data_IF_224429354490
#
_entry.id   IF_224429354490
#
_cell.length_a   1.000
_cell.length_b   1.000
_cell.length_c   1.000
_cell.angle_alpha   90.00
_cell.angle_beta   90.00
_cell.angle_gamma   90.00
#
_symmetry.space_group_name_H-M   'P 1'
#
loop_
_entity.id
_entity.type
_entity.pdbx_description
1 polymer ?
#
# COMPACT_ATOMS: atom_id res chain seq x y z
N UNK A 1 19.01 -6.23 -12.22
CA UNK A 1 20.04 -6.45 -11.31
C UNK A 1 20.09 -7.86 -10.37
N UNK A 2 20.73 -8.27 -9.73
CA UNK A 2 20.02 -9.38 -8.60
C UNK A 2 19.35 -8.60 -7.58
N UNK A 3 18.25 -9.37 -7.39
CA UNK A 3 16.75 -9.06 -6.45
C UNK A 3 17.33 -8.32 -4.92
N UNK A 4 18.08 -9.08 -4.46
CA UNK A 4 19.07 -8.45 -3.04
C UNK A 4 20.14 -7.35 -3.06
N UNK A 5 20.37 -7.09 -4.48
CA UNK A 5 21.58 -6.07 -4.64
C UNK A 5 21.18 -4.82 -3.92
N UNK A 6 22.06 -3.85 -3.43
CA UNK A 6 21.86 -2.86 -2.88
C UNK A 6 23.43 -1.86 -3.04
N UNK A 7 22.98 -0.38 -3.68
CA UNK A 7 24.36 0.18 -3.81
C UNK A 7 24.72 0.29 -2.52
N UNK A 8 25.07 0.29 -1.59
CA UNK A 8 26.14 0.17 -0.57
C UNK A 8 26.26 -0.95 0.01
N UNK A 9 27.36 -1.39 -0.01
CA UNK A 9 27.57 -2.93 0.60
C UNK A 9 27.40 -2.43 2.68
N UNK A 10 27.01 -3.36 3.04
CA UNK A 10 26.49 -3.47 4.49
C UNK A 10 26.98 -4.86 4.88
N UNK A 11 27.32 -4.46 6.43
CA UNK A 11 27.91 -5.92 7.02
C UNK A 11 26.73 -6.86 7.18
N UNK A 12 27.76 -8.25 7.16
CA UNK A 12 26.83 -9.21 7.37
C UNK A 12 25.70 -9.45 8.42
N UNK A 13 24.56 -9.52 7.90
CA UNK A 13 23.44 -9.80 9.09
C UNK A 13 22.64 -11.01 9.20
N UNK A 14 22.50 -11.08 10.25
CA UNK A 14 21.02 -12.93 10.62
C UNK A 14 20.01 -12.75 9.84
N UNK A 15 19.58 -11.65 9.92
CA UNK A 15 17.96 -11.51 8.47
C UNK A 15 18.42 -11.56 7.18
N UNK A 16 17.21 -11.69 6.88
CA UNK A 16 17.40 -11.77 5.02
C UNK A 16 17.19 -10.37 4.89
N UNK A 17 17.61 -10.19 3.76
CA UNK A 17 18.00 -8.95 2.99
C UNK A 17 16.69 -7.89 2.69
N UNK A 18 15.34 -8.38 3.16
CA UNK A 18 14.32 -7.94 2.76
C UNK A 18 13.23 -7.61 4.10
N UNK A 19 14.08 -8.57 5.42
CA UNK A 19 13.80 -8.12 6.72
C UNK A 19 14.76 -7.13 7.24
N UNK A 20 15.67 -7.10 6.69
CA UNK A 20 16.44 -5.42 6.83
C UNK A 20 15.56 -4.68 6.57
N UNK A 21 15.48 -4.53 5.27
CA UNK A 21 14.78 -3.48 4.85
C UNK A 21 13.45 -2.91 5.27
N UNK A 22 13.00 -4.02 5.76
CA UNK A 22 11.23 -3.74 6.81
C UNK A 22 11.82 -2.76 8.01
N UNK A 23 12.78 -3.52 8.44
CA UNK A 23 13.43 -2.87 10.10
C UNK A 23 13.94 -1.03 9.21
N UNK A 24 14.46 -1.16 8.29
CA UNK A 24 14.98 0.30 8.07
C UNK A 24 13.33 1.62 8.03
N UNK A 25 12.67 0.89 7.18
CA UNK A 25 11.53 1.28 6.70
C UNK A 25 10.72 1.80 7.88
N UNK A 26 10.67 1.14 8.78
CA UNK A 26 9.87 0.90 10.13
C UNK A 26 10.42 2.21 10.99
N UNK A 27 11.80 2.04 10.92
CA UNK A 27 12.68 3.29 11.69
C UNK A 27 12.83 4.79 11.20
N UNK A 28 12.28 4.82 10.15
CA UNK A 28 12.37 5.48 9.37
C UNK A 28 11.82 6.97 9.82
N UNK A 29 12.06 8.36 9.44
CA UNK A 29 11.20 9.23 9.97
C UNK A 29 10.24 9.71 8.85
N UNK A 30 9.96 8.81 7.68
CA UNK A 30 8.80 9.18 6.90
C UNK A 30 7.32 8.36 7.61
N UNK A 31 8.29 7.28 7.94
CA UNK A 31 7.00 6.06 8.43
C UNK A 31 6.60 6.61 9.34
N UNK A 32 7.33 7.05 10.42
CA UNK A 32 6.58 8.19 11.76
C UNK A 32 5.29 8.85 10.96
N UNK A 33 5.66 9.56 10.28
CA UNK A 33 5.14 10.50 9.67
C UNK A 33 3.48 10.44 9.40
N UNK A 34 3.29 8.83 9.25
CA UNK A 34 2.22 8.61 8.18
C UNK A 34 1.09 8.24 9.66
N UNK A 35 1.89 8.27 11.06
CA UNK A 35 0.62 8.72 11.70
C UNK A 35 -0.28 9.87 11.78
N UNK A 36 0.54 10.95 11.26
CA UNK A 36 0.07 12.33 11.11
C UNK A 36 -0.65 12.45 9.96
N UNK A 37 -1.19 11.84 8.88
CA UNK A 37 -1.56 11.86 7.93
C UNK A 37 -2.64 10.70 7.83
N UNK A 38 -3.97 11.64 7.34
CA UNK A 38 -5.13 10.91 6.93
C UNK A 38 -4.70 10.18 5.51
N UNK A 39 -6.07 9.37 5.57
CA UNK A 39 -6.08 8.38 4.42
C UNK A 39 -7.47 9.68 3.69
N UNK A 40 -8.60 10.00 4.13
CA UNK A 40 -9.88 10.14 3.24
C UNK A 40 -10.09 11.63 3.68
N UNK A 41 -10.71 11.29 5.22
CA UNK A 41 -11.41 12.16 5.83
C UNK A 41 -10.64 12.99 6.48
N UNK A 42 -10.98 14.05 7.02
CA UNK A 42 -10.05 15.25 7.86
C UNK A 42 -11.24 14.71 9.05
N UNK A 43 -9.71 15.26 10.22
CA UNK A 43 -9.74 14.98 11.57
C UNK A 43 -10.24 16.00 12.52
N UNK A 44 -11.67 16.23 11.83
CA UNK A 44 -12.49 16.86 12.69
C UNK A 44 -13.89 16.24 13.68
N UNK A 45 -14.23 15.50 13.32
CA UNK A 45 -15.63 14.98 14.12
C UNK A 45 -15.95 13.38 14.17
N UNK A 46 -14.96 12.81 14.79
CA UNK A 46 -14.89 11.26 15.30
C UNK A 46 -13.61 10.57 16.13
N UNK A 47 -13.68 9.53 17.12
CA UNK A 47 -12.89 9.32 17.82
C UNK A 47 -11.43 8.00 17.12
N UNK A 48 -11.78 7.29 15.80
CA UNK A 48 -11.07 6.15 15.41
C UNK A 48 -10.89 6.43 13.97
N UNK A 49 -10.45 7.56 13.03
CA UNK A 49 -10.02 7.68 12.06
C UNK A 49 -8.89 6.88 11.11
N UNK A 50 -8.91 6.26 10.81
CA UNK A 50 -7.65 5.29 9.92
C UNK A 50 -6.61 6.92 9.66
N UNK A 51 -5.62 6.38 10.06
CA UNK A 51 -3.89 7.60 9.95
C UNK A 51 -3.56 6.06 7.82
N UNK A 52 -2.52 6.54 7.33
CA UNK A 52 -2.08 6.39 6.51
C UNK A 52 -0.77 4.81 6.96
N UNK A 53 -1.04 5.40 8.59
CA UNK A 53 0.17 4.29 9.23
C UNK A 53 -0.89 3.34 9.79
N UNK A 54 -1.56 3.09 9.93
CA UNK A 54 -2.76 1.62 9.76
C UNK A 54 -2.92 0.87 9.03
N UNK A 55 -3.29 1.94 7.68
CA UNK A 55 -3.36 1.72 6.51
C UNK A 55 -2.31 0.79 6.14
N UNK A 56 -0.93 1.54 5.87
CA UNK A 56 0.11 0.60 5.37
C UNK A 56 0.42 -0.47 5.99
N UNK A 57 0.28 -0.79 7.58
CA UNK A 57 -0.36 -2.23 8.47
C UNK A 57 -1.23 -3.06 7.88
N UNK A 58 -2.30 -2.94 7.49
CA UNK A 58 -3.48 -3.67 6.99
C UNK A 58 -2.74 -4.20 5.77
N UNK A 59 -2.54 -3.22 4.96
CA UNK A 59 -1.66 -3.86 3.09
C UNK A 59 -0.75 -4.62 3.55
N UNK A 60 0.30 -4.36 4.84
CA UNK A 60 1.29 -4.89 5.08
C UNK A 60 0.97 -6.82 5.65
N UNK A 61 -0.31 -6.54 6.11
CA UNK A 61 -1.02 -7.67 6.77
C UNK A 61 -1.45 -8.90 5.47
N UNK A 62 -2.20 -7.76 5.19
CA UNK A 62 -2.97 -8.99 3.86
C UNK A 62 -1.74 -9.35 2.84
N UNK A 63 -0.83 -8.20 2.24
CA UNK A 63 0.32 -9.02 1.95
C UNK A 63 0.98 -9.88 2.28
N UNK A 64 1.32 -9.82 3.22
CA UNK A 64 2.16 -11.52 3.90
C UNK A 64 1.72 -12.43 3.95
N UNK A 65 0.12 -12.29 4.85
CA UNK A 65 -0.80 -13.72 4.22
C UNK A 65 -0.77 -14.09 2.74
N UNK A 66 -1.05 -13.39 1.89
CA UNK A 66 -0.99 -13.84 0.69
C UNK A 66 0.19 -14.57 0.16
N UNK A 67 1.15 -13.89 0.23
CA UNK A 67 2.52 -14.24 -0.15
C UNK A 67 2.99 -15.55 0.80
N UNK A 68 3.08 -15.28 2.00
CA UNK A 68 3.01 -16.83 2.64
C UNK A 68 2.28 -18.07 2.29
N UNK A 69 0.97 -17.97 1.46
CA UNK A 69 0.21 -19.05 0.86
C UNK A 69 0.66 -19.35 -0.01
N UNK A 70 1.33 -18.34 -1.25
CA UNK A 70 1.77 -18.83 -2.21
C UNK A 70 2.87 -19.19 -2.22
N UNK A 71 3.42 -18.93 -0.98
CA UNK A 71 5.71 -19.53 -1.05
C UNK A 71 6.18 -18.76 -1.44
N UNK A 72 5.84 -17.27 -1.19
CA UNK A 72 6.76 -16.15 -1.96
C UNK A 72 7.24 -15.67 -0.93
N UNK A 73 8.55 -14.54 -1.29
CA UNK A 73 9.16 -14.15 -0.17
C UNK A 73 8.19 -12.87 0.74
N UNK A 74 8.04 -13.19 1.69
CA UNK A 74 7.20 -12.31 3.36
C UNK A 74 7.84 -11.28 3.18
N UNK A 75 8.98 -11.07 3.93
CA UNK A 75 9.86 -9.74 4.29
C UNK A 75 9.83 -8.88 2.94
N UNK A 76 9.90 -9.29 1.59
CA UNK A 76 10.16 -8.61 0.15
C UNK A 76 8.26 -7.55 0.61
N UNK A 77 7.42 -8.81 0.42
CA UNK A 77 5.85 -8.09 -0.04
C UNK A 77 5.81 -6.72 1.88
N UNK A 78 6.12 -7.25 2.85
CA UNK A 78 5.94 -6.91 4.37
C UNK A 78 7.04 -5.00 3.94
N UNK A 79 8.09 -5.51 3.52
CA UNK A 79 9.03 -3.91 3.07
C UNK A 79 8.41 -3.24 2.07
N UNK A 80 7.56 -3.64 1.00
CA UNK A 80 7.28 -2.67 0.03
C UNK A 80 5.92 -2.29 0.44
N UNK A 81 5.00 -2.71 0.89
CA UNK A 81 3.68 -2.90 1.78
C UNK A 81 3.89 -1.39 2.58
N UNK A 82 4.94 -1.45 3.49
CA UNK A 82 4.82 -0.69 4.20
C UNK A 82 5.81 0.51 3.88
N UNK A 83 6.52 0.72 2.86
CA UNK A 83 6.64 2.11 2.11
C UNK A 83 6.02 2.28 1.02
N UNK A 84 5.48 1.74 0.35
CA UNK A 84 4.37 2.36 -0.85
C UNK A 84 4.00 3.78 -0.25
N UNK A 85 3.67 3.99 0.55
CA UNK A 85 2.84 5.30 0.77
C UNK A 85 3.44 6.84 1.52
N UNK A 86 4.94 6.21 1.96
CA UNK A 86 6.07 7.43 2.37
C UNK A 86 5.49 9.36 2.04
N UNK A 87 5.57 8.51 0.27
CA UNK A 87 5.43 9.40 -0.66
C UNK A 87 4.29 10.49 -0.10
N UNK A 88 2.90 9.93 -0.10
CA UNK A 88 2.05 10.77 0.54
C UNK A 88 2.01 12.23 0.99
N UNK A 89 1.43 13.62 0.40
CA UNK A 89 0.71 14.65 1.14
C UNK A 89 0.69 14.89 2.08
N UNK A 90 0.31 15.78 3.15
CA UNK A 90 -1.02 16.22 3.75
C UNK A 90 -2.10 15.84 3.08
N UNK A 91 -3.31 15.85 3.81
CA UNK A 91 -4.60 15.48 3.27
C UNK A 91 -4.57 14.83 2.25
N UNK A 92 -4.32 13.61 2.08
CA UNK A 92 -4.56 12.39 1.23
C UNK A 92 -4.39 13.14 -0.25
N UNK A 93 -4.97 12.36 -1.38
CA UNK A 93 -5.03 12.68 -2.58
C UNK A 93 -5.55 14.00 -3.33
N UNK A 94 -6.35 14.45 -2.43
CA UNK A 94 -6.54 16.18 -2.58
C UNK A 94 -5.10 16.84 -2.43
N UNK A 95 -4.54 16.58 -1.16
CA UNK A 95 -3.12 17.63 -1.24
C UNK A 95 -2.17 17.23 -2.18
N UNK A 96 -1.95 16.04 -2.65
CA UNK A 96 -1.54 15.48 -3.82
C UNK A 96 -1.65 16.28 -4.87
N UNK A 97 -3.09 16.49 -5.43
CA UNK A 97 -3.52 16.73 -6.70
C UNK A 97 -3.10 18.18 -6.72
N UNK A 98 -3.38 18.92 -5.23
CA UNK A 98 -3.24 20.12 -5.23
C UNK A 98 -2.13 20.49 -5.10
N UNK A 99 -1.47 20.09 -5.18
CA UNK A 99 0.61 19.97 -5.23
C UNK A 99 0.79 19.75 -6.40
N UNK A 100 0.60 18.88 -7.22
CA UNK A 100 0.69 19.02 -8.83
C UNK A 100 0.24 19.76 -9.51
N UNK A 101 -0.70 20.59 -9.17
CA UNK A 101 -1.29 21.76 -10.08
C UNK A 101 -0.69 22.83 -9.76
N UNK A 102 -0.51 23.04 -8.35
CA UNK A 102 0.56 23.92 -7.80
C UNK A 102 2.11 24.37 -8.45
N UNK A 103 2.70 22.91 -9.08
CA UNK A 103 3.77 22.74 -9.31
C UNK A 103 4.13 22.92 -10.84
N UNK A 104 3.07 22.46 -11.59
CA UNK A 104 2.91 22.42 -13.13
C UNK A 104 2.27 24.27 -13.30
N UNK A 105 1.85 25.10 -12.28
CA UNK A 105 1.42 26.42 -12.87
C UNK A 105 2.83 27.45 -12.24
N UNK A 106 3.69 26.21 -11.83
CA UNK A 106 5.21 27.20 -11.05
C UNK A 106 6.04 26.80 -12.30
N UNK A 107 5.54 26.09 -13.83
CA UNK A 107 6.74 25.50 -14.89
C UNK A 107 7.10 24.66 -14.41
N UNK A 108 6.92 23.77 -13.49
CA UNK A 108 7.45 22.25 -12.86
C UNK A 108 6.80 21.08 -14.15
N UNK A 109 6.50 21.48 -15.61
CA UNK A 109 5.78 20.72 -16.48
C UNK A 109 5.38 18.68 -16.05
N UNK A 110 6.10 18.17 -14.81
CA UNK A 110 6.55 16.92 -14.52
C UNK A 110 5.82 16.93 -13.20
N UNK A 111 5.24 17.99 -12.33
CA UNK A 111 4.55 18.01 -11.51
C UNK A 111 4.80 17.02 -9.86
N UNK A 112 3.56 16.51 -9.70
CA UNK A 112 4.01 15.75 -8.64
C UNK A 112 2.76 14.61 -8.50
N UNK A 113 4.02 12.94 -8.07
CA UNK A 113 3.14 11.80 -7.84
C UNK A 113 4.44 11.05 -6.51
N UNK A 114 3.01 10.59 -5.95
CA UNK A 114 3.40 10.10 -4.77
C UNK A 114 4.25 8.70 -4.87
N UNK A 115 3.86 8.06 -5.60
CA UNK A 115 4.94 6.31 -5.88
C UNK A 115 6.33 7.10 -6.33
N UNK A 116 6.41 8.29 -7.17
CA UNK A 116 7.94 8.34 -7.03
C UNK A 116 8.13 9.24 -6.16
N UNK A 117 7.69 9.84 -5.01
CA UNK A 117 7.80 10.74 -4.08
C UNK A 117 7.93 9.46 -3.12
N UNK A 118 7.54 8.54 -2.61
CA UNK A 118 8.12 7.10 -2.00
C UNK A 118 9.43 6.71 -1.94
N UNK A 119 9.55 6.18 -3.56
CA UNK A 119 10.84 6.11 -4.23
C UNK A 119 11.75 7.03 -3.77
N UNK A 120 11.68 8.69 -3.86
CA UNK A 120 12.39 9.74 -3.30
C UNK A 120 12.94 9.66 -2.14
N UNK A 121 11.80 9.55 -1.29
CA UNK A 121 11.82 9.08 0.41
C UNK A 121 13.03 8.23 0.95
N UNK A 122 13.01 6.95 0.09
CA UNK A 122 13.75 5.53 0.33
C UNK A 122 15.05 5.53 -0.18
N UNK A 123 15.22 6.49 -1.45
CA UNK A 123 16.34 6.42 -2.02
C UNK A 123 17.67 8.23 -1.78
N UNK A 124 16.90 9.15 -1.39
CA UNK A 124 17.16 10.48 -0.99
C UNK A 124 17.03 11.65 0.07
N UNK A 125 15.60 11.01 0.24
CA UNK A 125 15.52 11.99 1.62
C UNK A 125 15.77 11.78 3.00
N UNK A 126 15.72 10.45 3.46
CA UNK A 126 16.14 9.65 4.19
C UNK A 126 17.33 9.97 4.30
N UNK A 127 17.93 10.37 6.11
CA UNK A 127 19.41 10.79 6.00
C UNK A 127 19.86 9.91 7.48
N UNK A 128 20.15 8.70 7.68
CA UNK A 128 20.22 7.89 8.50
C UNK A 128 21.66 7.21 8.78
N UNK A 129 22.14 7.37 7.54
CA UNK A 129 23.67 6.65 7.20
C UNK A 129 24.65 7.92 7.30
N UNK A 130 25.52 8.07 7.66
CA UNK A 130 26.65 9.14 7.63
C UNK A 130 27.33 9.08 5.84
N UNK A 131 27.84 7.95 5.20
CA UNK A 131 27.79 7.78 4.02
C UNK A 131 27.33 8.25 2.81
N UNK A 132 25.88 7.93 2.87
CA UNK A 132 24.97 7.74 1.85
C UNK A 132 23.52 8.43 2.63
N UNK A 133 22.79 9.00 1.22
CA UNK A 133 21.56 8.94 1.56
C UNK A 133 20.29 8.25 1.00
N UNK A 134 18.98 8.15 1.61
CA UNK A 134 18.34 7.10 1.99
C UNK A 134 18.35 6.16 2.81
N UNK A 135 17.57 5.15 2.71
CA UNK A 135 17.54 3.62 3.55
C UNK A 135 18.81 2.99 2.93
N UNK A 136 19.17 3.08 1.62
CA UNK A 136 19.86 1.66 0.70
C UNK A 136 19.55 0.05 0.73
N UNK A 137 17.98 0.51 0.54
CA UNK A 137 16.75 -0.47 0.15
C UNK A 137 17.44 -1.98 -0.72
N UNK A 138 16.89 -3.16 -0.92
CA UNK A 138 17.72 -3.64 -1.88
C UNK A 138 16.39 -3.39 -3.30
N UNK A 139 17.34 -4.06 -4.33
CA UNK A 139 16.87 -3.61 -6.07
C UNK A 139 15.38 -4.05 -5.84
N UNK A 140 14.92 -5.12 -5.33
CA UNK A 140 13.37 -5.81 -5.53
C UNK A 140 12.66 -5.14 -4.28
N UNK A 141 12.71 -4.27 -3.44
CA UNK A 141 11.85 -3.32 -2.78
C UNK A 141 12.14 -1.99 -3.08
N UNK A 142 13.06 -1.47 -3.76
CA UNK A 142 12.82 -0.39 -4.57
C UNK A 142 12.25 -0.55 -5.95
N UNK A 143 12.37 -1.50 -6.32
CA UNK A 143 11.62 -1.99 -7.98
C UNK A 143 9.75 -1.82 -7.15
N UNK A 144 9.19 -2.97 -6.00
CA UNK A 144 8.50 -2.57 -5.87
C UNK A 144 7.90 -1.26 -5.14
N UNK A 145 8.20 -0.59 -4.99
CA UNK A 145 7.44 0.66 -4.50
C UNK A 145 7.68 1.53 -5.61
N UNK A 146 8.87 1.73 -6.30
CA UNK A 146 8.48 2.41 -7.99
C UNK A 146 7.79 2.26 -9.22
N UNK A 147 6.87 0.57 -9.15
CA UNK A 147 6.24 0.02 -10.22
C UNK A 147 4.85 -0.47 -9.33
N UNK A 148 4.63 0.02 -7.62
CA UNK A 148 3.47 -0.12 -7.11
C UNK A 148 2.11 0.44 -8.02
N UNK A 149 2.15 0.54 -9.05
CA UNK A 149 0.89 1.07 -9.66
C UNK A 149 1.07 1.00 -11.32
N UNK A 150 0.33 0.16 -11.93
CA UNK A 150 0.35 0.02 -13.67
C UNK A 150 -0.30 1.57 -14.09
N UNK A 151 0.71 2.44 -15.37
CA UNK A 151 1.28 1.94 -15.86
C UNK A 151 2.61 2.31 -14.95
N UNK A 152 3.80 1.22 -15.19
CA UNK A 152 4.89 1.65 -14.67
C UNK A 152 5.66 2.82 -15.51
N UNK A 153 5.35 3.28 -16.64
CA UNK A 153 6.75 3.95 -17.56
C UNK A 153 5.68 5.13 -17.38
N UNK A 154 6.29 6.01 -16.57
CA UNK A 154 5.29 7.40 -16.49
C UNK A 154 6.38 8.40 -17.57
N UNK A 155 5.75 9.49 -17.21
CA UNK A 155 6.50 10.57 -18.35
C UNK A 155 7.00 11.20 -17.44
N UNK A 156 7.64 11.75 -16.16
CA UNK A 156 8.52 12.15 -15.48
C UNK A 156 9.23 11.47 -15.10
N UNK A 157 9.83 10.07 -15.44
CA UNK A 157 11.09 8.75 -15.02
C UNK A 157 12.12 9.39 -16.22
N UNK A 158 13.09 9.36 -15.65
CA UNK A 158 14.10 9.50 -16.68
C UNK A 158 14.26 8.38 -17.19
N UNK A 159 15.13 8.00 -17.82
CA UNK A 159 15.79 7.18 -18.78
C UNK A 159 16.76 6.10 -18.16
N UNK A 160 17.36 6.63 -17.23
CA UNK A 160 18.19 5.98 -16.05
C UNK A 160 17.31 5.07 -15.29
N UNK A 161 16.30 5.72 -14.71
CA UNK A 161 15.16 4.58 -13.69
C UNK A 161 14.78 3.76 -14.97
N UNK A 162 14.28 3.95 -16.41
CA UNK A 162 14.24 2.56 -17.18
C UNK A 162 15.06 1.53 -17.23
N UNK A 163 16.64 1.73 -17.36
CA UNK A 163 16.96 0.89 -17.64
C UNK A 163 17.77 0.50 -16.19
N UNK A 164 17.62 1.08 -15.51
CA UNK A 164 17.64 -0.08 -14.16
C UNK A 164 16.37 -1.05 -13.54
N UNK A 165 15.16 -0.47 -13.89
CA UNK A 165 14.15 -1.33 -13.35
C UNK A 165 13.43 -2.15 -14.42
N UNK A 166 13.59 -1.42 -15.77
CA UNK A 166 12.76 -2.17 -16.85
C UNK A 166 11.50 -2.10 -16.49
N UNK A 167 10.72 -0.54 -16.93
CA UNK A 167 9.47 -0.36 -16.83
C UNK A 167 8.65 -0.97 -17.87
N UNK A 168 9.09 -1.62 -18.50
CA UNK A 168 8.30 -2.58 -19.54
C UNK A 168 7.74 -3.60 -19.01
N UNK A 169 8.51 -4.19 -18.09
CA UNK A 169 7.96 -5.52 -17.55
C UNK A 169 7.03 -5.22 -16.05
N UNK A 170 6.66 -6.16 -15.39
CA UNK A 170 6.06 -6.23 -14.47
C UNK A 170 7.10 -6.65 -13.55
N UNK A 171 6.69 -6.10 -12.04
CA UNK A 171 7.66 -6.33 -10.87
C UNK A 171 7.61 -7.97 -10.59
N UNK A 172 7.92 -7.56 -9.64
CA UNK A 172 8.32 -9.42 -8.37
C UNK A 172 6.65 -9.29 -8.56
N UNK A 173 6.92 -10.96 -8.36
CA UNK A 173 4.71 -11.36 -7.94
C UNK A 173 4.55 -11.02 -6.18
N UNK A 174 5.14 -10.63 -5.68
CA UNK A 174 5.45 -9.99 -4.27
C UNK A 174 5.01 -8.53 -4.63
N UNK A 175 5.69 -7.79 -5.13
CA UNK A 175 4.82 -6.19 -5.49
C UNK A 175 4.00 -6.20 -6.28
N UNK A 176 3.18 -7.04 -6.90
CA UNK A 176 2.20 -6.81 -7.63
C UNK A 176 0.90 -7.94 -6.75
N UNK A 177 1.33 -8.33 -5.64
CA UNK A 177 0.47 -8.70 -4.19
C UNK A 177 0.27 -7.52 -3.20
N UNK A 178 1.15 -7.08 -3.25
CA UNK A 178 1.17 -5.71 -2.31
C UNK A 178 0.19 -4.65 -3.36
N UNK A 179 0.30 -4.23 -4.38
CA UNK A 179 -0.57 -3.84 -4.96
C UNK A 179 -2.12 -4.12 -4.98
N UNK A 180 -2.30 -5.51 -4.82
CA UNK A 180 -3.69 -6.21 -5.12
C UNK A 180 -4.23 -6.35 -3.19
N UNK A 181 -3.18 -6.36 -2.65
CA UNK A 181 -3.41 -5.86 -1.26
C UNK A 181 -4.07 -4.36 -0.76
N UNK A 182 -3.42 -3.90 -1.17
CA UNK A 182 -3.40 -2.20 -1.25
C UNK A 182 -5.00 -2.01 -2.08
N UNK A 183 -5.50 -2.43 -2.96
CA UNK A 183 -7.01 -2.01 -3.16
C UNK A 183 -7.57 -3.07 -2.68
N UNK A 184 -7.53 -3.92 -1.61
CA UNK A 184 -8.16 -4.73 -0.71
C UNK A 184 -8.71 -3.99 0.23
N UNK A 185 -7.93 -3.32 0.72
CA UNK A 185 -7.84 -2.48 2.31
C UNK A 185 -8.46 -1.23 1.84
N UNK A 186 -8.42 -1.05 0.81
CA UNK A 186 -8.57 0.62 0.37
C UNK A 186 -10.21 0.58 0.51
N UNK A 187 -10.83 -0.78 -0.75
CA UNK A 187 -12.22 -0.88 -1.00
C UNK A 187 -13.11 -1.14 0.64
N UNK A 188 -12.09 -2.39 1.30
CA UNK A 188 -12.89 -2.23 2.97
C UNK A 188 -13.02 -0.84 3.87
N UNK A 189 -11.99 0.06 3.65
CA UNK A 189 -12.14 1.16 4.38
C UNK A 189 -12.99 2.27 3.86
N UNK A 190 -13.22 2.54 2.33
CA UNK A 190 -14.04 3.21 1.76
C UNK A 190 -15.79 2.97 2.23
N UNK A 191 -15.74 1.67 2.22
CA UNK A 191 -17.11 1.29 2.59
C UNK A 191 -17.36 1.70 3.78
N UNK A 192 -16.56 1.23 4.71
CA UNK A 192 -16.97 1.38 6.53
C UNK A 192 -16.59 3.11 6.61
N UNK A 193 -16.08 3.88 5.90
CA UNK A 193 -15.80 4.92 6.21
C UNK A 193 -17.26 5.96 5.39
N UNK A 194 -18.00 5.15 4.34
CA UNK A 194 -18.70 5.74 3.04
C UNK A 194 -20.10 5.29 4.53
N UNK A 195 -20.12 4.50 4.70
CA UNK A 195 -21.09 4.20 5.72
C UNK A 195 -21.47 4.91 7.07
N UNK A 196 -20.23 5.15 7.52
CA UNK A 196 -20.29 5.95 8.71
C UNK A 196 -20.43 7.48 8.49
N UNK A 197 -20.04 8.08 7.58
CA UNK A 197 -20.63 9.13 6.95
C UNK A 197 -21.76 9.52 6.41
N UNK A 198 -22.62 8.65 6.11
CA UNK A 198 -24.10 8.52 5.54
C UNK A 198 -23.88 8.66 4.53
N UNK A 199 -22.92 8.67 3.76
CA UNK A 199 -22.60 9.11 2.04
C UNK A 199 -23.16 7.56 1.40
N UNK A 200 -23.04 6.55 1.94
CA UNK A 200 -23.52 5.21 1.14
C UNK A 200 -24.55 4.49 2.97
N UNK A 201 -25.17 3.84 2.36
CA UNK A 201 -25.45 2.81 2.99
C UNK A 201 -25.88 1.15 2.29
N UNK A 202 -26.12 0.28 3.55
CA UNK A 202 -25.80 -1.22 2.46
C UNK A 202 -27.24 -1.51 1.63
N UNK A 203 -28.09 -0.95 2.09
CA UNK A 203 -29.00 -1.00 0.85
C UNK A 203 -28.34 -0.06 -0.49
N UNK A 204 -27.64 0.19 -0.87
CA UNK A 204 -27.12 0.90 -1.81
C UNK A 204 -26.14 -0.15 -2.33
N UNK A 205 -25.54 -0.93 -1.37
CA UNK A 205 -24.38 -1.77 -1.48
C UNK A 205 -25.08 -3.53 -2.31
N UNK A 206 -26.31 -3.19 -2.17
CA UNK A 206 -26.76 -4.98 -2.07
C UNK A 206 -27.13 -5.44 -3.46
N UNK A 207 -26.91 -3.79 -4.35
CA UNK A 207 -26.46 -4.55 -6.00
C UNK A 207 -25.87 -5.05 -6.62
N UNK A 208 -24.27 -5.24 -5.59
CA UNK A 208 -23.47 -5.59 -6.00
C UNK A 208 -23.30 -7.81 -5.69
N UNK A 209 -23.30 -8.21 -6.66
CA UNK A 209 -23.37 -9.84 -5.71
C UNK A 209 -22.76 -9.90 -4.64
N UNK A 210 -21.35 -9.49 -4.82
CA UNK A 210 -20.32 -9.82 -4.03
C UNK A 210 -20.87 -9.04 -2.30
N UNK A 211 -21.36 -8.10 -2.42
CA UNK A 211 -21.56 -7.96 -1.19
C UNK A 211 -22.80 -8.43 -0.77
N UNK A 212 -24.09 -8.80 -1.32
CA UNK A 212 -24.80 -9.87 -0.87
C UNK A 212 -24.31 -11.17 -0.54
N UNK A 213 -22.99 -11.70 -1.18
CA UNK A 213 -22.63 -12.77 -0.33
C UNK A 213 -21.68 -12.62 1.07
N UNK A 214 -21.59 -11.56 0.97
CA UNK A 214 -20.69 -11.03 2.49
C UNK A 214 -21.85 -10.81 3.54
N UNK A 215 -23.06 -10.26 3.21
CA UNK A 215 -23.92 -9.69 3.83
C UNK A 215 -24.74 -11.36 4.54
N UNK A 216 -24.96 -12.49 3.46
CA UNK A 216 -25.03 -13.28 4.27
C UNK A 216 -24.25 -14.07 5.25
N UNK A 217 -22.76 -14.19 5.15
CA UNK A 217 -22.05 -13.97 5.75
C UNK A 217 -22.38 -13.70 6.91
N UNK A 218 -22.21 -12.49 7.26
CA UNK A 218 -22.73 -11.85 8.78
C UNK A 218 -24.06 -12.48 8.62
N UNK A 219 -25.31 -12.55 8.28
CA UNK A 219 -26.33 -12.64 9.38
C UNK A 219 -26.64 -14.18 9.25
N UNK A 220 -25.60 -15.01 8.54
CA UNK A 220 -25.69 -16.30 9.24
C UNK A 220 -24.84 -16.64 10.56
N UNK A 221 -24.12 -15.78 10.72
CA UNK A 221 -23.87 -15.95 12.48
C UNK A 221 -24.77 -15.16 13.66
N UNK A 222 -25.90 -14.37 12.94
CA UNK A 222 -27.02 -14.01 13.61
C UNK A 222 -26.74 -12.44 14.22
N UNK A 223 -25.79 -11.50 13.43
CA UNK A 223 -25.57 -10.68 13.19
C UNK A 223 -26.28 -9.66 12.24
N UNK A 224 -27.31 -8.71 12.97
CA UNK A 224 -27.92 -8.16 11.61
C UNK A 224 -27.54 -6.25 12.14
N UNK A 225 -28.36 -5.41 11.22
CA UNK A 225 -27.70 -4.53 11.27
C UNK A 225 -28.38 -3.38 12.29
N UNK A 226 -28.78 -3.71 13.43
CA UNK A 226 -29.22 -3.29 14.72
C UNK A 226 -28.00 -3.40 15.47
N UNK A 227 -26.91 -4.17 15.17
CA UNK A 227 -25.91 -4.34 16.33
C UNK A 227 -24.82 -3.46 15.25
N UNK A 228 -25.23 -1.97 15.41
CA UNK A 228 -23.97 -1.44 13.55
C UNK A 228 -22.66 -1.66 13.84
N UNK A 229 -21.66 -1.25 15.01
CA UNK A 229 -20.10 -1.95 15.38
C UNK A 229 -19.99 -2.94 15.05
N UNK A 230 -20.73 -4.21 15.26
CA UNK A 230 -20.32 -5.63 15.04
C UNK A 230 -20.82 -5.62 13.67
N UNK A 231 -21.76 -5.64 13.37
CA UNK A 231 -22.15 -5.71 12.00
C UNK A 231 -21.56 -5.07 10.50
N UNK A 232 -20.77 -4.17 11.11
CA UNK A 232 -19.60 -3.22 10.21
C UNK A 232 -18.47 -4.19 10.42
N UNK A 233 -17.54 -4.05 11.54
CA UNK A 233 -16.73 -5.17 11.88
C UNK A 233 -16.60 -6.30 11.09
N UNK A 234 -17.94 -7.05 11.51
CA UNK A 234 -17.74 -8.70 10.58
C UNK A 234 -18.08 -8.55 9.89
N UNK A 235 -18.73 -7.60 8.81
CA UNK A 235 -18.98 -7.23 7.32
C UNK A 235 -17.44 -6.87 6.73
N UNK A 236 -16.64 -6.01 7.13
CA UNK A 236 -15.28 -5.73 6.65
C UNK A 236 -14.47 -7.10 6.57
N UNK A 237 -14.67 -7.95 7.89
CA UNK A 237 -13.61 -9.29 8.08
C UNK A 237 -13.84 -10.35 7.11
N UNK A 238 -15.37 -10.32 7.04
CA UNK A 238 -15.77 -10.98 5.54
C UNK A 238 -15.63 -10.85 4.49
N UNK A 239 -15.85 -9.32 3.80
CA UNK A 239 -15.25 -8.67 2.87
C UNK A 239 -13.86 -9.06 2.32
N UNK A 240 -12.92 -8.58 2.95
CA UNK A 240 -11.46 -8.78 3.05
C UNK A 240 -11.04 -10.09 3.18
N UNK A 241 -11.63 -11.00 3.47
CA UNK A 241 -11.67 -12.51 3.21
C UNK A 241 -12.39 -12.96 2.31
N UNK A 242 -12.98 -12.85 1.66
CA UNK A 242 -14.08 -13.51 0.58
C UNK A 242 -13.02 -12.66 -0.60
N UNK A 243 -12.25 -11.40 -0.51
CA UNK A 243 -11.28 -11.31 -1.78
C UNK A 243 -9.93 -11.06 -1.46
N UNK A 244 -9.50 -11.89 -0.58
CA UNK A 244 -8.18 -12.63 -0.46
C UNK A 244 -8.34 -13.75 -1.32
N UNK A 245 -9.35 -15.11 -0.66
CA UNK A 245 -9.50 -16.41 -0.95
C UNK A 245 -9.57 -16.01 -2.90
N UNK A 246 -10.75 -15.06 -3.33
CA UNK A 246 -10.45 -15.47 -4.72
C UNK A 246 -9.34 -14.85 -5.23
N UNK A 247 -8.32 -13.13 -4.63
CA UNK A 247 -7.06 -13.77 -5.49
C UNK A 247 -6.45 -14.83 -5.14
N UNK A 248 -6.22 -15.72 -4.06
CA UNK A 248 -5.29 -16.85 -3.84
C UNK A 248 -5.69 -18.04 -5.11
N UNK A 249 -7.12 -18.07 -4.91
CA UNK A 249 -7.77 -18.87 -6.18
C UNK A 249 -7.20 -18.97 -7.46
N UNK A 250 -7.44 -17.90 -7.98
CA UNK A 250 -6.65 -17.27 -9.10
C UNK A 250 -5.38 -17.48 -9.64
N UNK A 251 -4.24 -17.04 -8.64
CA UNK A 251 -2.91 -16.80 -7.99
C UNK A 251 -2.49 -17.97 -8.36
N UNK A 252 -2.80 -19.28 -7.30
CA UNK A 252 -2.53 -20.86 -7.21
C UNK A 252 -2.47 -21.18 -8.71
N UNK A 253 -3.64 -20.58 -9.58
CA UNK A 253 -3.72 -21.60 -11.30
C UNK A 253 -2.32 -20.83 -12.08
N UNK A 254 -1.56 -19.97 -11.86
CA UNK A 254 -1.51 -19.09 -12.57
C UNK A 254 -0.30 -18.54 -12.45
N UNK A 255 0.35 -19.06 -11.06
CA UNK A 255 1.62 -19.03 -10.53
C UNK A 255 2.70 -20.08 -11.19
N UNK A 256 3.40 -19.85 -12.02
CA UNK A 256 4.24 -20.96 -12.24
C UNK A 256 5.61 -21.12 -11.18
#
# INVERSE_FOLDING_TARGET
MQANHRQHSIEKDFRSPYARDRDRVIHSGSFRKLEYKTQVFLNQEGDFFRTRLTHSIEVSQIARSITAQLGLEESLAEAIALSHDLGHTPFGHVGGDTLDECLKADGFEKGFEHNYQSFRVVTLLEKRYKQFNGLNLTFATLEGILKHSYPYKKPYLGSEIDAMFDLSTHPSIEAMVVDRADEIAYMSHDIDDGVNSGLINFDTLKESRIIREVLQKVYDEGITEDDDEMFRYRFSSHFINLLVYALLDYSEKNID
#
